data_IF_330741793237
#
_entry.id   IF_330741793237
#
_cell.length_a   1.000
_cell.length_b   1.000
_cell.length_c   1.000
_cell.angle_alpha   90.00
_cell.angle_beta   90.00
_cell.angle_gamma   90.00
#
_symmetry.space_group_name_H-M   'P 1'
#
loop_
_entity.id
_entity.type
_entity.pdbx_description
1 polymer ?
#
# COMPACT_ATOMS: atom_id res chain seq x y z
N UNK A 1 2.78 69.53 40.05
CA UNK A 1 3.55 68.42 40.02
C UNK A 1 2.30 67.04 39.85
N UNK A 2 2.24 66.71 38.92
CA UNK A 2 0.74 66.45 38.38
C UNK A 2 1.53 64.59 38.80
N UNK A 3 0.14 63.84 39.16
CA UNK A 3 0.44 62.73 38.99
C UNK A 3 0.86 61.63 38.26
N UNK A 4 1.75 60.57 38.34
CA UNK A 4 1.60 58.98 38.01
C UNK A 4 1.61 57.81 38.92
N UNK A 5 0.67 57.90 40.10
CA UNK A 5 0.65 56.38 40.92
C UNK A 5 0.53 55.45 39.77
N UNK A 6 1.31 54.74 38.77
CA UNK A 6 1.56 53.59 38.11
C UNK A 6 0.54 52.18 38.76
N UNK A 7 -0.11 51.91 38.83
CA UNK A 7 -1.13 50.82 39.26
C UNK A 7 0.22 49.59 39.06
N UNK A 8 0.32 48.60 40.00
CA UNK A 8 0.93 47.37 39.54
C UNK A 8 -0.09 46.40 39.29
N UNK A 9 -0.28 46.31 37.71
CA UNK A 9 -1.16 45.65 37.11
C UNK A 9 -1.55 44.40 37.69
N UNK A 10 -2.32 44.27 38.33
CA UNK A 10 -2.65 42.55 39.33
C UNK A 10 -3.42 42.28 38.84
N UNK A 11 -2.74 41.68 37.65
CA UNK A 11 -3.35 40.37 36.99
C UNK A 11 -3.27 39.10 37.84
N UNK A 12 -4.29 38.14 38.44
CA UNK A 12 -4.05 37.14 39.04
C UNK A 12 -3.28 36.30 38.57
N UNK A 13 -2.14 36.00 39.14
CA UNK A 13 -1.19 34.93 38.57
C UNK A 13 -1.84 33.37 38.36
N UNK A 14 -3.29 33.31 38.84
CA UNK A 14 -4.06 31.77 38.53
C UNK A 14 -4.51 31.88 36.82
N UNK A 15 -4.77 33.09 36.17
CA UNK A 15 -5.45 33.28 34.99
C UNK A 15 -4.48 33.40 33.83
N UNK A 16 -3.20 33.74 34.00
CA UNK A 16 -2.53 33.91 32.43
C UNK A 16 -1.91 32.30 32.49
N UNK A 17 -1.99 31.49 33.71
CA UNK A 17 -0.94 29.86 32.89
C UNK A 17 -2.84 29.17 32.89
N UNK A 18 -3.70 29.70 32.98
CA UNK A 18 -4.88 28.68 32.46
C UNK A 18 -4.67 29.39 31.34
N UNK A 19 -5.13 30.47 30.64
CA UNK A 19 -4.94 30.87 29.33
C UNK A 19 -3.52 30.25 28.44
N UNK A 20 -2.20 30.11 28.72
CA UNK A 20 -1.52 29.56 28.19
C UNK A 20 -1.65 28.05 28.01
N UNK A 21 -1.99 27.15 28.85
CA UNK A 21 -2.29 26.16 28.90
C UNK A 21 -3.17 25.71 27.87
N UNK A 22 -4.79 26.37 28.10
CA UNK A 22 -5.38 26.23 27.05
C UNK A 22 -5.14 26.30 25.63
N UNK A 23 -3.87 27.35 25.50
CA UNK A 23 -3.94 27.68 24.08
C UNK A 23 -3.24 26.76 23.50
N UNK A 24 -2.46 25.95 24.83
CA UNK A 24 -1.19 25.01 24.07
C UNK A 24 -2.25 23.42 23.75
N UNK A 25 -3.43 23.00 24.70
CA UNK A 25 -3.85 21.74 24.87
C UNK A 25 -5.23 22.13 23.99
N UNK A 26 -5.72 22.99 23.38
CA UNK A 26 -6.74 22.70 22.20
C UNK A 26 -6.05 22.47 21.16
N UNK A 27 -5.39 23.07 20.17
CA UNK A 27 -4.65 22.42 19.07
C UNK A 27 -4.23 20.21 19.18
N UNK A 28 -3.95 20.35 20.58
CA UNK A 28 -2.96 18.98 20.73
C UNK A 28 -4.65 18.32 20.63
N UNK A 29 -5.75 18.88 21.20
CA UNK A 29 -6.94 18.23 21.48
C UNK A 29 -7.36 17.74 19.79
N UNK A 30 -7.62 18.68 19.42
CA UNK A 30 -8.28 18.71 17.90
C UNK A 30 -7.12 17.67 17.23
N UNK A 31 -6.24 17.58 17.41
CA UNK A 31 -5.16 16.70 16.39
C UNK A 31 -5.47 15.70 16.97
N UNK A 32 -5.43 15.16 17.95
CA UNK A 32 -6.12 13.57 18.77
C UNK A 32 -7.09 13.22 18.30
N UNK A 33 -8.09 14.01 18.32
CA UNK A 33 -9.28 13.95 17.86
C UNK A 33 -9.45 13.45 16.10
N UNK A 34 -8.62 14.13 15.37
CA UNK A 34 -8.43 13.87 13.81
C UNK A 34 -7.86 12.51 13.48
N UNK A 35 -6.66 12.54 14.42
CA UNK A 35 -6.29 10.89 14.71
C UNK A 35 -7.23 9.88 14.78
N UNK A 36 -7.81 9.81 15.99
CA UNK A 36 -8.77 8.80 16.08
C UNK A 36 -9.90 8.89 15.05
N UNK A 37 -10.38 10.11 14.46
CA UNK A 37 -11.37 9.59 13.19
C UNK A 37 -10.57 8.83 12.50
N UNK A 38 -9.47 9.11 11.70
CA UNK A 38 -8.63 8.67 10.70
C UNK A 38 -8.30 7.41 11.53
N UNK A 39 -8.17 7.24 12.34
CA UNK A 39 -7.94 5.74 12.51
C UNK A 39 -8.77 4.81 12.64
N UNK A 40 -10.17 5.20 13.14
CA UNK A 40 -11.36 4.50 12.89
C UNK A 40 -12.04 4.31 11.82
N UNK A 41 -11.75 5.12 10.66
CA UNK A 41 -11.62 5.09 8.96
C UNK A 41 -10.72 3.87 8.47
N UNK A 42 -10.04 4.14 8.43
CA UNK A 42 -8.90 2.76 8.52
C UNK A 42 -9.20 1.57 8.53
N UNK A 43 -10.10 0.91 9.82
CA UNK A 43 -10.42 -0.35 10.17
C UNK A 43 -11.32 -0.88 9.24
N UNK A 44 -11.87 -0.26 8.53
CA UNK A 44 -12.78 -0.86 7.60
C UNK A 44 -12.32 -1.56 6.30
N UNK A 45 -10.90 -1.47 6.63
CA UNK A 45 -10.13 -2.02 5.31
C UNK A 45 -8.93 -2.98 5.85
N UNK A 46 -9.02 -3.49 6.87
CA UNK A 46 -8.10 -3.98 7.39
C UNK A 46 -8.43 -6.22 7.41
N UNK A 47 -7.39 -6.72 6.43
CA UNK A 47 -7.95 -8.14 7.08
C UNK A 47 -8.04 -8.15 8.50
N UNK A 48 -8.51 -10.20 8.83
CA UNK A 48 -9.08 -10.35 9.72
C UNK A 48 -8.28 -10.54 10.99
N UNK A 49 -6.44 -11.00 10.29
CA UNK A 49 -5.66 -11.46 10.67
C UNK A 49 -4.99 -10.01 11.62
N UNK A 50 -5.04 -9.24 11.06
CA UNK A 50 -4.27 -7.97 11.19
C UNK A 50 -5.62 -7.07 12.22
N UNK A 51 -6.91 -7.59 12.41
CA UNK A 51 -8.19 -6.68 13.30
C UNK A 51 -7.80 -6.64 14.61
N UNK A 52 -6.87 -7.70 15.11
CA UNK A 52 -6.73 -7.77 16.48
C UNK A 52 -5.46 -6.74 16.84
N UNK A 53 -4.88 -6.69 16.60
CA UNK A 53 -3.43 -5.54 16.32
C UNK A 53 -3.51 -4.29 16.16
N UNK A 54 -4.88 -3.75 15.19
CA UNK A 54 -5.54 -2.27 14.67
C UNK A 54 -6.09 -1.99 16.14
N UNK A 55 -7.43 -2.96 16.64
CA UNK A 55 -8.04 -2.71 17.27
C UNK A 55 -7.07 -2.22 18.82
N UNK A 56 -6.01 -3.37 19.20
CA UNK A 56 -5.04 -2.63 20.16
C UNK A 56 -4.78 -1.02 19.88
N UNK A 57 -4.09 -1.18 18.75
CA UNK A 57 -3.89 0.62 18.26
C UNK A 57 -4.86 1.39 18.78
N UNK A 58 -6.07 1.02 17.95
CA UNK A 58 -7.02 1.73 18.36
C UNK A 58 -7.69 1.94 19.46
N UNK A 59 -7.11 0.92 20.57
CA UNK A 59 -7.41 1.28 21.89
C UNK A 59 -6.75 2.45 22.77
N UNK A 60 -5.45 2.26 22.21
CA UNK A 60 -4.30 3.42 22.78
C UNK A 60 -4.44 4.18 21.86
N UNK A 61 -4.93 4.89 20.84
CA UNK A 61 -5.39 6.15 20.50
C UNK A 61 -6.63 6.56 21.48
N UNK A 62 -7.54 5.77 21.56
CA UNK A 62 -8.54 6.37 22.40
C UNK A 62 -8.23 6.12 24.07
N UNK A 63 -7.30 5.59 24.87
CA UNK A 63 -6.51 5.44 26.25
C UNK A 63 -5.82 7.27 25.74
N UNK A 64 -5.54 7.88 25.07
CA UNK A 64 -4.77 8.94 24.76
C UNK A 64 -5.79 10.09 24.46
N UNK A 65 -6.78 10.10 23.73
CA UNK A 65 -7.67 11.04 23.37
C UNK A 65 -8.71 11.26 25.22
N UNK A 66 -9.00 10.08 25.95
CA UNK A 66 -9.39 10.42 26.68
C UNK A 66 -8.73 11.02 28.05
N UNK A 67 -7.26 10.19 28.33
CA UNK A 67 -6.46 11.04 28.92
C UNK A 67 -6.25 12.40 28.77
N UNK A 68 -5.91 13.31 27.37
CA UNK A 68 -5.97 14.56 27.28
C UNK A 68 -7.53 15.17 27.77
N UNK A 69 -8.66 14.40 27.18
CA UNK A 69 -10.16 15.25 28.11
C UNK A 69 -9.58 15.31 29.57
N UNK A 70 -9.54 14.06 29.95
CA UNK A 70 -9.08 13.77 31.53
C UNK A 70 -8.64 15.04 32.28
N UNK A 71 -7.24 15.58 31.51
CA UNK A 71 -6.48 16.62 31.42
C UNK A 71 -7.41 18.06 31.60
N UNK A 72 -8.12 18.27 30.76
CA UNK A 72 -9.09 19.75 30.25
C UNK A 72 -10.17 19.37 31.46
N UNK A 73 -10.44 18.37 31.77
CA UNK A 73 -11.50 18.22 32.91
C UNK A 73 -11.12 18.31 34.11
N UNK A 74 -9.85 18.21 34.48
CA UNK A 74 -9.51 18.30 35.61
C UNK A 74 -8.82 19.78 36.49
N UNK A 75 -8.25 20.00 34.85
CA UNK A 75 -7.86 21.53 34.87
C UNK A 75 -9.32 22.67 35.23
N UNK A 76 -10.68 22.22 34.75
CA UNK A 76 -11.90 22.93 34.53
C UNK A 76 -12.68 23.11 36.07
N UNK A 77 -12.67 21.75 36.30
CA UNK A 77 -13.25 21.26 37.32
C UNK A 77 -12.49 21.61 38.93
N UNK A 78 -11.40 21.99 39.06
CA UNK A 78 -10.03 22.05 40.24
C UNK A 78 -10.15 21.09 40.74
N UNK A 79 -10.14 19.67 40.19
CA UNK A 79 -10.47 18.42 41.00
C UNK A 79 -8.58 18.55 41.65
N UNK A 80 -8.67 18.15 43.09
CA UNK A 80 -7.35 17.91 44.07
C UNK A 80 -6.65 16.62 42.97
N UNK A 81 -6.96 15.84 41.95
CA UNK A 81 -6.11 14.89 41.51
C UNK A 81 -5.13 15.18 40.94
N UNK A 82 -3.69 14.06 41.48
CA UNK A 82 -2.55 14.13 41.41
C UNK A 82 -2.22 13.93 39.86
N UNK A 83 -1.65 15.56 39.38
CA UNK A 83 -1.61 15.28 37.77
C UNK A 83 -0.28 14.31 37.29
N UNK A 84 0.29 14.44 38.48
CA UNK A 84 1.83 13.52 38.49
C UNK A 84 1.21 12.15 38.11
N UNK A 85 0.21 11.16 38.53
CA UNK A 85 -0.41 10.32 38.14
C UNK A 85 -1.23 9.59 36.57
N UNK A 86 -1.32 10.73 36.25
CA UNK A 86 -2.16 10.91 35.29
C UNK A 86 -1.42 11.03 33.78
N UNK A 87 0.32 12.13 34.33
CA UNK A 87 1.20 11.59 33.51
C UNK A 87 2.23 10.19 33.21
N UNK A 88 2.34 9.93 34.57
CA UNK A 88 2.76 9.00 34.78
C UNK A 88 2.23 7.75 33.76
N UNK A 89 0.50 7.46 34.12
CA UNK A 89 0.00 6.36 33.11
C UNK A 89 -0.18 7.13 31.59
N UNK A 90 -0.07 8.51 31.30
CA UNK A 90 0.18 8.38 29.69
C UNK A 90 1.50 8.61 28.95
N UNK A 91 2.55 8.24 29.86
CA UNK A 91 4.13 8.04 29.55
C UNK A 91 4.21 6.59 29.49
N UNK A 92 3.35 5.66 30.35
CA UNK A 92 3.49 4.06 30.16
C UNK A 92 2.98 3.74 28.63
N UNK A 93 1.88 4.46 29.05
CA UNK A 93 1.17 3.97 27.83
C UNK A 93 1.69 4.19 26.62
N UNK A 94 2.59 5.69 26.25
CA UNK A 94 3.48 6.18 25.45
C UNK A 94 4.11 5.14 25.05
N UNK A 95 5.03 4.21 26.09
CA UNK A 95 5.90 3.43 25.42
C UNK A 95 5.84 1.77 24.83
N UNK A 96 4.75 1.46 25.79
CA UNK A 96 3.82 0.52 25.09
C UNK A 96 2.88 0.49 23.89
N UNK A 97 2.51 1.87 23.16
CA UNK A 97 2.03 2.53 21.98
C UNK A 97 3.26 2.23 21.10
N UNK A 98 4.54 2.70 21.52
CA UNK A 98 5.50 2.82 20.81
C UNK A 98 5.96 1.25 20.43
N UNK A 99 5.97 0.61 21.33
CA UNK A 99 6.03 -0.66 20.96
C UNK A 99 5.64 -1.64 20.20
N UNK A 100 4.10 -1.56 20.09
CA UNK A 100 3.06 -1.88 19.56
C UNK A 100 3.31 -1.67 17.96
N UNK A 101 3.70 0.06 17.37
CA UNK A 101 4.09 0.25 16.25
C UNK A 101 5.11 0.03 15.43
N UNK A 102 5.78 -0.20 16.42
CA UNK A 102 7.36 -0.70 15.89
C UNK A 102 7.06 -2.48 15.36
N UNK A 103 6.64 -3.30 16.22
CA UNK A 103 5.92 -4.60 16.29
C UNK A 103 5.17 -4.42 14.92
N UNK A 104 4.48 -3.81 14.63
CA UNK A 104 3.42 -3.74 13.47
C UNK A 104 4.20 -3.32 12.41
N UNK A 105 5.10 -2.13 12.20
CA UNK A 105 6.43 -1.95 11.27
C UNK A 105 6.99 -3.21 10.91
N UNK A 106 7.60 -3.68 11.56
CA UNK A 106 8.41 -4.79 11.35
C UNK A 106 7.23 -6.07 10.74
N UNK A 107 6.38 -6.20 10.80
CA UNK A 107 5.34 -7.31 10.25
C UNK A 107 5.15 -6.58 8.86
N UNK A 108 4.79 -5.61 8.48
CA UNK A 108 4.27 -5.25 7.28
C UNK A 108 5.99 -5.14 6.77
N UNK A 109 7.00 -4.95 7.01
CA UNK A 109 8.26 -4.83 6.49
C UNK A 109 8.80 -6.27 5.83
N UNK A 110 8.14 -7.05 6.79
CA UNK A 110 8.53 -8.72 6.15
C UNK A 110 6.96 -9.23 5.40
N UNK A 111 6.14 -9.01 5.48
CA UNK A 111 5.34 -9.10 4.23
C UNK A 111 5.26 -8.57 2.97
N UNK A 112 6.07 -7.14 3.08
CA UNK A 112 6.09 -6.96 1.97
C UNK A 112 7.67 -7.29 1.35
N UNK A 113 8.79 -7.84 2.06
CA UNK A 113 10.19 -8.26 1.67
C UNK A 113 9.48 -9.59 1.18
N UNK A 114 8.25 -10.64 1.65
CA UNK A 114 8.13 -11.88 1.06
C UNK A 114 7.12 -11.68 -0.50
N UNK A 115 6.37 -10.76 -0.09
CA UNK A 115 5.84 -10.62 -1.67
C UNK A 115 6.60 -10.40 -2.31
N UNK A 116 7.76 -9.52 -2.61
CA UNK A 116 8.41 -8.91 -3.06
C UNK A 116 9.49 -10.19 -4.13
N UNK A 117 9.91 -11.11 -2.99
CA UNK A 117 10.55 -12.12 -3.52
C UNK A 117 9.26 -13.19 -4.55
N UNK A 118 8.54 -13.19 -3.60
CA UNK A 118 7.64 -13.77 -5.10
C UNK A 118 7.12 -13.68 -5.91
N UNK A 119 6.97 -11.80 -6.01
CA UNK A 119 7.11 -11.19 -7.78
C UNK A 119 7.70 -11.22 -8.45
N UNK A 120 9.22 -11.18 -7.78
CA UNK A 120 10.53 -11.48 -8.70
C UNK A 120 10.70 -12.97 -9.25
N UNK A 121 10.14 -13.94 -7.85
CA UNK A 121 10.17 -15.43 -8.61
C UNK A 121 9.56 -15.58 -9.48
N UNK A 122 8.04 -14.99 -9.60
CA UNK A 122 7.11 -14.93 -10.75
C UNK A 122 7.57 -14.33 -12.33
N UNK A 123 7.90 -13.50 -11.75
CA UNK A 123 9.04 -12.54 -13.00
C UNK A 123 9.89 -13.44 -13.80
N UNK A 124 10.71 -13.71 -13.07
CA UNK A 124 11.85 -14.54 -13.73
C UNK A 124 11.20 -16.00 -14.47
N UNK A 125 10.30 -16.27 -13.85
CA UNK A 125 9.89 -17.70 -14.55
C UNK A 125 8.92 -17.74 -15.60
N UNK A 126 8.17 -16.36 -15.75
CA UNK A 126 7.32 -16.13 -16.85
C UNK A 126 8.40 -15.74 -18.05
N UNK A 127 9.10 -15.35 -17.65
CA UNK A 127 10.29 -14.21 -18.54
C UNK A 127 10.93 -15.50 -18.94
N UNK A 128 11.43 -16.43 -18.51
CA UNK A 128 12.15 -17.86 -19.10
C UNK A 128 11.17 -18.63 -20.02
N UNK A 129 9.67 -18.44 -18.96
CA UNK A 129 8.83 -19.20 -20.32
C UNK A 129 8.11 -18.23 -21.50
N UNK A 130 8.34 -17.28 -21.78
CA UNK A 130 8.22 -16.56 -22.72
C UNK A 130 9.48 -16.53 -24.01
N UNK A 131 10.70 -16.82 -23.10
CA UNK A 131 11.83 -16.86 -23.80
C UNK A 131 11.85 -18.51 -24.97
N UNK A 132 11.16 -19.59 -23.55
CA UNK A 132 11.05 -21.26 -24.23
C UNK A 132 9.95 -20.71 -25.93
N UNK A 133 8.80 -20.14 -25.08
CA UNK A 133 7.59 -20.06 -25.80
C UNK A 133 7.93 -19.33 -27.34
N UNK A 134 8.85 -18.36 -27.62
CA UNK A 134 9.38 -17.91 -28.42
C UNK A 134 10.12 -18.48 -29.19
N UNK A 135 11.11 -19.36 -28.53
CA UNK A 135 11.84 -20.28 -29.76
C UNK A 135 11.05 -21.78 -30.35
N UNK A 136 9.81 -22.01 -29.27
CA UNK A 136 9.08 -22.93 -29.92
C UNK A 136 8.41 -22.46 -31.35
N UNK A 137 7.51 -21.34 -31.05
CA UNK A 137 7.09 -20.72 -31.93
C UNK A 137 7.77 -20.48 -33.18
N UNK A 138 9.20 -20.03 -33.03
CA UNK A 138 10.05 -19.99 -34.38
C UNK A 138 10.68 -21.50 -34.95
N UNK A 139 10.36 -21.96 -34.30
CA UNK A 139 10.95 -23.67 -34.48
C UNK A 139 9.53 -24.26 -35.25
N UNK A 140 8.44 -24.20 -34.78
CA UNK A 140 7.38 -23.79 -35.54
C UNK A 140 7.47 -23.82 -36.86
N UNK A 141 7.38 -22.03 -37.13
CA UNK A 141 7.55 -21.22 -38.20
C UNK A 141 8.26 -21.71 -39.30
N UNK A 142 9.30 -22.00 -39.04
CA UNK A 142 10.27 -22.80 -39.81
C UNK A 142 9.92 -24.18 -40.13
N UNK A 143 9.65 -24.79 -39.29
CA UNK A 143 9.25 -26.28 -40.15
C UNK A 143 7.72 -26.22 -41.03
N UNK A 144 6.75 -25.10 -40.46
CA UNK A 144 5.67 -24.73 -41.21
C UNK A 144 6.09 -24.36 -42.66
N UNK A 145 6.90 -23.72 -43.13
CA UNK A 145 7.62 -22.65 -44.06
C UNK A 145 8.33 -23.85 -44.80
N UNK A 146 9.22 -24.50 -44.28
CA UNK A 146 9.90 -26.05 -44.90
C UNK A 146 8.59 -27.01 -45.46
N UNK A 147 7.44 -27.06 -44.91
CA UNK A 147 6.74 -28.02 -45.59
C UNK A 147 5.84 -27.33 -46.60
N UNK A 148 5.53 -25.71 -46.61
CA UNK A 148 4.94 -25.17 -47.29
C UNK A 148 5.74 -25.13 -48.98
N UNK A 149 7.09 -24.89 -48.64
CA UNK A 149 7.99 -24.79 -49.92
C UNK A 149 8.06 -26.19 -50.69
N UNK A 150 8.22 -27.62 -49.47
CA UNK A 150 8.12 -28.99 -50.50
C UNK A 150 6.54 -29.19 -51.07
N UNK A 151 6.12 -28.43 -50.25
CA UNK A 151 4.39 -28.65 -51.27
C UNK A 151 4.69 -27.76 -52.21
N UNK A 152 5.16 -26.55 -52.69
CA UNK A 152 5.05 -25.29 -53.50
C UNK A 152 6.01 -26.51 -54.79
N UNK A 153 7.09 -27.23 -54.65
CA UNK A 153 7.51 -27.92 -55.19
C UNK A 153 7.13 -28.71 -55.90
N UNK A 154 6.39 -29.67 -54.97
CA UNK A 154 5.79 -30.90 -55.63
C UNK A 154 4.26 -30.99 -56.67
N UNK A 155 3.71 -29.25 -56.17
CA UNK A 155 2.87 -28.87 -57.02
C UNK A 155 3.17 -28.41 -58.26
N UNK A 156 4.70 -27.62 -58.20
CA UNK A 156 5.51 -26.97 -59.69
C UNK A 156 5.60 -28.54 -60.39
N UNK A 157 5.91 -29.35 -60.03
CA UNK A 157 5.94 -30.68 -60.76
C UNK A 157 5.21 -31.50 -61.44
N UNK A 158 4.03 -31.37 -60.34
CA UNK A 158 2.96 -31.63 -60.97
C UNK A 158 2.20 -31.20 -62.04
N UNK A 159 2.49 -29.62 -61.79
CA UNK A 159 1.94 -28.68 -63.55
C UNK A 159 3.06 -29.61 -64.17
N UNK A 160 4.40 -29.49 -64.37
CA UNK A 160 4.60 -29.98 -65.23
C UNK A 160 4.49 -30.85 -66.07
N UNK A 161 3.91 -32.18 -65.39
CA UNK A 161 3.49 -33.19 -65.74
C UNK A 161 2.28 -33.35 -66.06
N UNK A 162 1.50 -32.25 -65.81
CA UNK A 162 -0.15 -31.78 -66.82
C UNK A 162 0.33 -31.27 -67.82
N UNK A 163 1.49 -30.39 -68.44
CA UNK A 163 1.68 -29.49 -69.51
C UNK A 163 2.35 -30.77 -70.18
N UNK A 164 3.39 -31.40 -69.93
CA UNK A 164 3.52 -32.60 -70.92
C UNK A 164 2.80 -33.49 -71.64
N UNK A 165 1.81 -33.82 -70.49
CA UNK A 165 0.82 -34.84 -70.80
C UNK A 165 -0.34 -34.39 -71.74
N UNK A 166 -0.86 -33.23 -71.87
CA UNK A 166 -1.69 -32.16 -72.34
C UNK A 166 -0.92 -32.21 -73.76
N UNK A 167 0.21 -31.85 -73.58
CA UNK A 167 1.35 -31.59 -74.95
C UNK A 167 1.46 -33.15 -75.78
N UNK A 168 1.71 -34.00 -75.34
CA UNK A 168 1.71 -34.92 -76.18
C UNK A 168 0.09 -35.72 -76.31
N UNK A 169 -0.85 -35.50 -76.06
CA UNK A 169 -2.59 -35.70 -76.24
C UNK A 169 -2.86 -34.83 -77.49
N UNK A 170 -2.36 -33.50 -77.25
CA UNK A 170 -3.16 -32.83 -78.55
C UNK A 170 -2.09 -33.11 -79.93
N UNK A 171 -0.67 -33.79 -79.53
CA UNK A 171 0.34 -34.18 -80.71
C UNK A 171 0.01 -35.26 -80.70
N UNK A 172 -0.70 -36.47 -80.10
CA UNK A 172 -1.27 -37.57 -80.73
C UNK A 172 -2.88 -37.44 -81.56
N UNK A 173 -3.51 -36.19 -80.97
CA UNK A 173 -4.68 -36.41 -81.33
C UNK A 173 -5.14 -35.54 -83.28
N UNK A 174 -3.75 -34.60 -83.29
CA UNK A 174 -3.15 -34.13 -84.36
C UNK A 174 -2.70 -34.88 -85.53
N UNK A 175 -2.23 -36.13 -85.02
CA UNK A 175 -0.80 -37.11 -86.23
C UNK A 175 -2.12 -37.76 -86.65
N UNK A 176 -3.73 -38.13 -86.57
CA UNK A 176 -4.87 -38.98 -86.55
C UNK A 176 -5.53 -38.25 -87.97
#
# INVERSE_FOLDING_TARGET
MLNEEMEPVTGKPGNQTQFLSALIVFPGSMFMVACLVKSMGMSKGVPDDLRAKWSAMTYFVFFFTAGYLGFITIQLLNLSFPLELLTSAVFLGGSVFVFLVMQLTSITIREYRENKEHISEINQKLTAKNVELEKEIKARIKAENKAQTRLQHLGTLHTIDLMITSNLDLKMTMTI
#
